data_IF_155717010392
#
_entry.id   IF_155717010392
#
_cell.length_a   1.000
_cell.length_b   1.000
_cell.length_c   1.000
_cell.angle_alpha   90.00
_cell.angle_beta   90.00
_cell.angle_gamma   90.00
#
_symmetry.space_group_name_H-M   'P 1'
#
loop_
_entity.id
_entity.type
_entity.pdbx_description
1 polymer ?
#
# COMPACT_ATOMS: atom_id res chain seq x y z
N UNK A 1 28.33 4.92 -9.12
CA UNK A 1 27.18 5.44 -7.86
C UNK A 1 26.87 3.76 -7.30
N UNK A 2 26.87 3.77 -6.03
CA UNK A 2 26.64 2.67 -5.41
C UNK A 2 24.88 2.76 -5.71
N UNK A 3 24.35 1.50 -4.97
CA UNK A 3 22.85 1.37 -5.35
C UNK A 3 21.63 1.89 -4.46
N UNK A 4 22.52 2.83 -3.12
CA UNK A 4 21.48 3.02 -2.01
C UNK A 4 22.21 4.54 -2.58
N UNK A 5 23.00 5.09 -2.72
CA UNK A 5 23.47 6.55 -3.02
C UNK A 5 22.56 6.27 -4.58
N UNK A 6 21.78 6.05 -5.54
CA UNK A 6 21.64 6.16 -6.91
C UNK A 6 19.57 6.27 -6.04
N UNK A 7 19.68 5.28 -5.18
CA UNK A 7 17.83 5.45 -4.26
C UNK A 7 17.90 6.60 -4.22
N UNK A 8 18.78 7.38 -2.69
CA UNK A 8 18.89 8.37 -2.17
C UNK A 8 18.57 9.68 -3.18
N UNK A 9 19.30 9.35 -4.09
CA UNK A 9 19.10 10.62 -5.14
C UNK A 9 17.83 10.49 -6.10
N UNK A 10 17.46 9.46 -6.37
CA UNK A 10 16.22 9.65 -6.86
C UNK A 10 15.15 10.12 -5.59
N UNK A 11 15.01 9.38 -4.82
CA UNK A 11 14.26 9.85 -3.70
C UNK A 11 13.73 11.57 -3.63
N UNK A 12 15.35 12.12 -3.50
CA UNK A 12 15.62 13.48 -3.40
C UNK A 12 14.75 14.27 -4.42
N UNK A 13 15.71 13.88 -5.75
CA UNK A 13 14.95 14.42 -7.31
C UNK A 13 13.40 14.25 -7.31
N UNK A 14 12.72 13.52 -6.50
CA UNK A 14 11.23 13.15 -6.33
C UNK A 14 10.32 14.51 -5.52
N UNK A 15 11.33 14.41 -4.43
CA UNK A 15 11.04 16.11 -3.43
C UNK A 15 11.03 16.96 -4.07
N UNK A 16 12.29 17.12 -4.73
CA UNK A 16 12.70 19.06 -5.30
C UNK A 16 11.65 18.53 -7.03
N UNK A 17 11.56 17.32 -7.51
CA UNK A 17 10.06 18.02 -8.43
C UNK A 17 8.86 18.17 -8.24
N UNK A 18 8.57 17.96 -7.08
CA UNK A 18 7.38 17.79 -6.71
C UNK A 18 6.60 19.18 -5.40
N UNK A 19 7.97 19.46 -5.35
CA UNK A 19 8.07 20.77 -3.80
C UNK A 19 7.09 20.00 -2.73
N UNK A 20 6.78 18.55 -2.60
CA UNK A 20 5.89 18.13 -1.31
C UNK A 20 6.91 18.23 -0.31
N UNK A 21 6.25 18.09 1.07
CA UNK A 21 7.16 17.71 2.02
C UNK A 21 6.77 16.24 1.95
N UNK A 22 8.25 15.34 2.42
CA UNK A 22 8.62 13.92 2.82
C UNK A 22 7.37 12.84 3.03
N UNK A 23 6.54 13.46 4.22
CA UNK A 23 5.37 13.34 4.74
C UNK A 23 4.24 13.50 3.65
N UNK A 24 3.93 14.13 3.38
CA UNK A 24 2.99 14.02 1.82
C UNK A 24 3.40 13.03 1.09
N UNK A 25 4.81 12.80 0.77
CA UNK A 25 4.75 12.00 -0.41
C UNK A 25 4.97 10.20 -0.08
N UNK A 26 5.05 9.98 1.37
CA UNK A 26 4.75 8.87 2.17
C UNK A 26 3.05 8.40 2.19
N UNK A 27 2.57 9.24 2.13
CA UNK A 27 0.78 9.31 1.63
C UNK A 27 0.37 9.12 0.51
N UNK A 28 1.16 10.04 -0.36
CA UNK A 28 0.57 9.80 -2.11
C UNK A 28 1.35 8.77 -2.95
N UNK A 29 2.61 7.96 -2.15
CA UNK A 29 3.37 6.70 -2.70
C UNK A 29 2.31 5.94 -2.40
N UNK A 30 2.26 5.72 -0.94
CA UNK A 30 1.87 4.36 -0.26
C UNK A 30 0.65 4.33 -0.84
N UNK A 31 -0.80 5.15 -1.50
CA UNK A 31 -1.77 5.46 -2.15
C UNK A 31 -1.54 5.17 -3.64
N UNK A 32 -0.61 5.72 -4.14
CA UNK A 32 -0.34 4.83 -5.85
C UNK A 32 0.24 3.52 -5.72
N UNK A 33 1.00 3.32 -5.11
CA UNK A 33 1.25 1.77 -5.09
C UNK A 33 0.03 1.14 -5.20
N UNK A 34 -0.54 1.31 -3.61
CA UNK A 34 -1.92 0.60 -3.55
C UNK A 34 -3.43 0.64 -4.70
N UNK A 35 -3.33 2.04 -5.39
CA UNK A 35 -4.63 1.75 -5.75
C UNK A 35 -3.90 0.68 -7.36
N UNK A 36 -2.71 1.59 -7.91
CA UNK A 36 -2.37 0.93 -9.17
C UNK A 36 -1.66 -1.07 -8.77
N UNK A 37 -1.67 -1.43 -7.86
CA UNK A 37 -1.76 -3.01 -7.35
C UNK A 37 -2.68 -3.35 -7.64
N UNK A 38 -3.78 -2.60 -6.97
CA UNK A 38 -5.36 -3.31 -6.85
C UNK A 38 -6.08 -3.13 -8.23
N UNK A 39 -5.85 -2.09 -9.51
CA UNK A 39 -6.39 -1.78 -10.75
C UNK A 39 -5.55 -3.49 -11.27
N UNK A 40 -3.96 -3.48 -11.29
CA UNK A 40 -3.48 -4.28 -12.21
C UNK A 40 -3.74 -5.58 -11.91
N UNK A 41 -4.12 -6.45 -10.45
CA UNK A 41 -3.92 -7.75 -10.04
C UNK A 41 -5.93 -7.82 -10.28
N UNK A 42 -6.97 -7.16 -10.41
CA UNK A 42 -8.35 -7.25 -10.79
C UNK A 42 -8.88 -8.51 -10.60
N UNK A 43 -8.15 -8.99 -9.37
CA UNK A 43 -9.24 -10.20 -8.69
C UNK A 43 -9.18 -9.60 -7.33
N UNK A 44 -10.73 -10.47 -6.97
CA UNK A 44 -11.34 -10.54 -5.46
C UNK A 44 -10.20 -10.45 -4.47
N UNK A 45 -8.79 -10.96 -4.71
CA UNK A 45 -7.68 -10.68 -3.56
C UNK A 45 -7.34 -9.61 -4.04
N UNK A 46 -7.52 -8.57 -4.95
CA UNK A 46 -6.66 -7.90 -5.41
C UNK A 46 -6.56 -6.67 -4.27
N UNK A 47 -6.86 -6.35 -3.09
CA UNK A 47 -7.15 -5.55 -2.47
C UNK A 47 -6.09 -5.61 -1.09
N UNK A 48 -6.14 -7.29 -0.64
CA UNK A 48 -4.64 -7.91 -0.04
C UNK A 48 -3.50 -7.89 -0.34
N UNK A 49 -3.38 -8.39 -1.60
CA UNK A 49 -1.94 -8.14 -2.41
C UNK A 49 -1.63 -6.51 -2.32
N UNK A 50 -2.44 -5.85 -3.07
CA UNK A 50 -2.12 -4.33 -2.75
C UNK A 50 -1.61 -4.07 -1.40
N UNK A 51 -2.55 -4.39 -0.52
CA UNK A 51 -1.71 -4.03 1.34
C UNK A 51 -0.32 -4.25 1.17
N UNK A 52 -0.12 -5.72 0.98
CA UNK A 52 1.12 -6.82 1.10
C UNK A 52 1.93 -5.80 0.15
N UNK A 53 1.69 -5.35 -1.17
CA UNK A 53 2.85 -4.47 -1.63
C UNK A 53 3.28 -3.01 -1.37
N UNK A 54 2.37 -2.53 -0.67
CA UNK A 54 2.48 -1.03 -0.10
C UNK A 54 3.38 -1.96 1.13
N UNK A 55 3.46 -2.48 1.53
CA UNK A 55 4.63 -2.92 3.08
C UNK A 55 5.89 -3.24 2.63
N UNK A 56 5.87 -4.04 1.63
CA UNK A 56 7.22 -4.57 1.25
C UNK A 56 7.87 -3.43 0.49
N UNK A 57 7.33 -2.27 -0.14
CA UNK A 57 7.68 -1.41 -0.72
C UNK A 57 8.49 -0.09 0.25
N UNK A 58 7.45 -0.01 1.33
CA UNK A 58 7.89 0.95 2.54
C UNK A 58 9.37 0.18 2.80
N UNK A 59 9.18 -1.36 3.88
CA UNK A 59 10.38 -1.58 4.15
C UNK A 59 11.23 -1.60 3.65
N UNK A 60 11.12 -1.90 2.04
CA UNK A 60 12.18 -1.51 1.01
C UNK A 60 12.86 -0.20 1.29
N UNK A 61 12.31 1.18 1.26
CA UNK A 61 12.49 2.39 1.69
C UNK A 61 13.12 1.86 2.55
N UNK A 62 12.89 1.92 4.04
CA UNK A 62 13.55 1.89 5.22
C UNK A 62 14.49 1.24 5.20
N UNK A 63 14.83 0.25 4.74
CA UNK A 63 16.40 -0.50 4.77
C UNK A 63 16.96 0.19 3.71
N UNK A 64 16.57 1.17 2.62
CA UNK A 64 17.65 2.07 1.51
C UNK A 64 17.99 2.89 2.93
N UNK A 65 17.40 3.81 3.41
CA UNK A 65 17.27 4.72 4.34
C UNK A 65 18.17 4.58 5.60
N UNK A 66 18.10 3.04 5.89
CA UNK A 66 19.28 2.94 7.05
C UNK A 66 20.48 2.52 6.54
N UNK A 67 20.32 1.84 5.37
CA UNK A 67 22.03 1.66 4.45
C UNK A 67 22.60 2.76 4.19
N UNK A 68 21.98 3.87 4.04
CA UNK A 68 22.36 5.07 3.23
C UNK A 68 22.61 6.15 4.82
N UNK A 69 21.96 6.06 5.51
CA UNK A 69 22.12 7.17 6.92
C UNK A 69 22.81 6.17 8.22
N UNK A 70 23.48 4.87 8.30
CA UNK A 70 24.44 4.19 8.87
C UNK A 70 23.62 3.88 10.15
N UNK A 71 22.19 5.10 10.70
CA UNK A 71 21.56 4.66 11.69
C UNK A 71 20.10 4.30 11.39
N UNK A 72 19.24 3.77 12.51
CA UNK A 72 18.07 3.84 12.77
C UNK A 72 17.12 5.06 13.12
N UNK A 73 16.76 6.53 12.42
CA UNK A 73 15.70 6.91 12.86
C UNK A 73 14.25 6.93 13.09
N UNK A 74 14.59 5.76 14.50
CA UNK A 74 13.28 5.22 14.55
C UNK A 74 11.87 6.13 14.53
N UNK A 75 11.82 7.36 15.29
CA UNK A 75 10.83 8.33 15.13
C UNK A 75 10.26 8.81 13.68
N UNK A 76 11.23 9.22 12.78
CA UNK A 76 10.88 9.25 11.09
C UNK A 76 10.31 8.03 10.51
N UNK A 77 10.91 6.84 10.43
CA UNK A 77 10.96 5.41 10.39
C UNK A 77 9.19 4.86 10.60
N UNK A 78 9.25 5.52 11.75
CA UNK A 78 7.50 5.10 12.71
C UNK A 78 6.38 5.99 11.75
N UNK A 79 6.55 7.11 11.71
CA UNK A 79 5.82 8.43 10.89
C UNK A 79 5.73 7.74 9.47
N UNK A 80 6.89 7.35 8.70
CA UNK A 80 7.03 7.21 7.62
C UNK A 80 6.04 5.96 7.13
N UNK A 81 6.08 5.28 8.29
CA UNK A 81 5.39 3.71 7.69
C UNK A 81 4.07 3.33 8.25
N UNK A 82 3.65 4.92 9.85
CA UNK A 82 2.20 4.71 9.35
C UNK A 82 1.45 6.02 8.55
N UNK A 83 2.19 6.96 8.34
CA UNK A 83 1.97 7.48 6.52
C UNK A 83 1.40 6.57 5.35
N UNK A 84 2.05 5.38 4.85
CA UNK A 84 2.23 5.39 4.07
C UNK A 84 1.29 3.68 4.32
N UNK A 85 1.01 3.33 5.21
CA UNK A 85 0.13 2.43 5.44
C UNK A 85 -1.38 2.61 6.04
N UNK A 86 -1.57 3.55 6.58
CA UNK A 86 -2.54 4.19 7.32
C UNK A 86 -3.99 3.74 6.15
N UNK A 87 -4.06 4.74 5.19
CA UNK A 87 -4.90 4.82 3.96
C UNK A 87 -5.08 3.64 3.27
N UNK A 88 -4.16 2.93 2.95
CA UNK A 88 -4.45 1.87 2.19
C UNK A 88 -5.33 0.80 3.66
N UNK A 89 -4.27 0.36 4.19
CA UNK A 89 -5.92 -0.16 5.46
C UNK A 89 -6.69 0.05 5.55
N UNK A 90 -7.02 1.53 5.72
CA UNK A 90 -8.39 1.64 5.37
C UNK A 90 -9.31 1.69 4.55
N UNK A 91 -8.69 1.89 2.78
CA UNK A 91 -9.23 1.19 2.17
C UNK A 91 -9.36 -0.42 2.02
N UNK A 92 -8.29 -1.20 2.89
CA UNK A 92 -8.64 -2.55 2.32
C UNK A 92 -10.11 -2.75 3.80
N UNK A 93 -9.78 -2.51 4.32
CA UNK A 93 -10.94 -2.67 6.04
C UNK A 93 -12.67 -2.55 5.04
N UNK A 94 -12.43 -1.26 4.09
CA UNK A 94 -13.78 -1.11 3.34
C UNK A 94 -14.28 -1.81 2.34
N UNK A 95 -13.27 -2.21 1.55
CA UNK A 95 -13.42 -3.21 0.26
C UNK A 95 -13.56 -4.50 1.21
N UNK A 96 -12.98 -4.95 2.14
CA UNK A 96 -13.23 -6.39 2.80
C UNK A 96 -14.66 -6.04 3.24
N UNK A 97 -15.13 -4.71 4.25
CA UNK A 97 -16.43 -5.49 4.78
C UNK A 97 -17.60 -4.92 3.68
N UNK A 98 -17.45 -4.46 2.27
CA UNK A 98 -18.04 -3.86 1.19
C UNK A 98 -18.58 -5.88 0.77
N UNK A 99 -17.37 -6.70 0.40
CA UNK A 99 -17.33 -7.67 0.08
C UNK A 99 -18.20 -8.41 0.83
N UNK A 100 -17.72 -8.30 1.90
CA UNK A 100 -18.61 -9.55 2.92
C UNK A 100 -20.42 -9.34 2.79
N UNK A 101 -20.55 -7.48 2.85
CA UNK A 101 -22.23 -7.65 2.98
C UNK A 101 -23.00 -7.62 2.11
N UNK A 102 -22.12 -7.24 0.24
CA UNK A 102 -22.71 -7.81 -0.85
C UNK A 102 -22.91 -9.29 -1.06
N UNK A 103 -21.98 -10.16 -1.14
CA UNK A 103 -22.08 -11.44 -1.56
C UNK A 103 -22.79 -12.23 -0.54
N UNK A 104 -23.05 -12.03 0.96
CA UNK A 104 -23.93 -12.60 2.19
C UNK A 104 -25.23 -12.95 1.32
N UNK A 105 -25.84 -11.96 0.94
CA UNK A 105 -27.88 -11.79 0.28
C UNK A 105 -27.73 -12.62 -0.98
N UNK A 106 -26.80 -12.62 -2.15
CA UNK A 106 -26.68 -13.35 -3.08
C UNK A 106 -26.12 -14.62 -2.70
N UNK A 107 -25.91 -15.47 -1.85
CA UNK A 107 -25.43 -16.67 -1.87
C UNK A 107 -26.90 -17.14 -1.07
N UNK A 108 -27.19 -16.45 -0.15
CA UNK A 108 -28.40 -16.76 0.61
C UNK A 108 -29.40 -17.46 -0.42
N UNK A 109 -29.70 -16.56 -1.50
CA UNK A 109 -30.72 -16.72 -3.16
C UNK A 109 -30.14 -18.01 -3.62
N UNK A 110 -29.00 -17.84 -3.97
CA UNK A 110 -28.55 -18.96 -4.80
C UNK A 110 -28.80 -20.65 -3.84
N UNK A 111 -28.52 -20.25 -2.82
CA UNK A 111 -28.89 -21.62 -2.14
C UNK A 111 -30.47 -22.06 -1.68
N UNK A 112 -31.34 -21.11 -1.66
CA UNK A 112 -32.82 -20.93 -2.08
C UNK A 112 -33.52 -21.54 -3.14
N UNK A 113 -32.45 -21.85 -4.13
CA UNK A 113 -33.00 -21.55 -5.59
C UNK A 113 -32.61 -23.48 -5.30
N UNK A 114 -34.33 -23.96 -6.07
CA UNK A 114 -34.56 -25.51 -6.39
C UNK A 114 -33.40 -25.95 -7.38
N UNK A 115 -33.09 -27.14 -6.71
CA UNK A 115 -31.61 -27.81 -7.26
C UNK A 115 -33.18 -28.44 -8.14
N UNK A 116 -32.52 -28.01 -9.48
CA UNK A 116 -32.89 -29.02 -10.48
C UNK A 116 -32.13 -30.49 -10.77
N UNK A 117 -32.64 -31.49 -10.52
CA UNK A 117 -31.90 -32.98 -10.79
C UNK A 117 -32.32 -33.51 -12.05
#
# INVERSE_FOLDING_TARGET
>A
MNIVDAYAQLTQGIVDLTGMSRPMLHIHAGMAIYLTTQFALRDRRGSLFALIAVLQLELFNEVMNRLAKGTWNWPDTSSDIALTIFWPSLCYGVSTYRRHRWTAPRMKQLAALPRIE
#
